data_IF_028282135008
#
_entry.id   IF_028282135008
#
_cell.length_a   1.000
_cell.length_b   1.000
_cell.length_c   1.000
_cell.angle_alpha   90.00
_cell.angle_beta   90.00
_cell.angle_gamma   90.00
#
_symmetry.space_group_name_H-M   'P 1'
#
loop_
_entity.id
_entity.type
_entity.pdbx_description
1 polymer ?
#
# COMPACT_ATOMS: atom_id res chain seq x y z
N UNK A 1 4.67 -10.11 -25.59
CA UNK A 1 5.24 -8.87 -25.06
C UNK A 1 6.61 -8.42 -25.34
N UNK A 2 7.52 -8.90 -25.87
CA UNK A 2 9.06 -8.63 -26.46
C UNK A 2 8.64 -7.75 -27.86
N UNK A 3 7.49 -8.72 -28.55
CA UNK A 3 7.37 -7.82 -29.81
C UNK A 3 6.60 -6.26 -29.90
N UNK A 4 5.79 -6.28 -28.95
CA UNK A 4 4.77 -5.16 -28.75
C UNK A 4 5.72 -4.41 -27.86
N UNK A 5 6.58 -4.64 -27.09
CA UNK A 5 7.60 -3.50 -26.30
C UNK A 5 8.77 -2.96 -27.03
N UNK A 6 8.85 -3.44 -28.26
CA UNK A 6 9.91 -3.01 -29.78
C UNK A 6 9.12 -2.16 -30.19
N UNK A 7 7.80 -2.31 -30.67
CA UNK A 7 6.98 -1.48 -31.22
C UNK A 7 6.97 -0.36 -30.58
N UNK A 8 6.45 -0.08 -29.54
CA UNK A 8 6.43 0.69 -28.16
C UNK A 8 7.54 1.68 -28.31
N UNK A 9 8.52 0.79 -28.24
CA UNK A 9 9.95 1.65 -28.51
C UNK A 9 10.55 2.55 -29.54
N UNK A 10 10.31 1.68 -30.47
CA UNK A 10 10.46 2.10 -32.15
C UNK A 10 9.66 3.51 -31.78
N UNK A 11 8.06 3.61 -31.77
CA UNK A 11 7.13 4.68 -31.42
C UNK A 11 8.02 5.73 -30.86
N UNK A 12 8.49 5.02 -29.48
CA UNK A 12 9.10 6.51 -28.72
C UNK A 12 10.60 6.73 -28.80
N UNK A 13 10.94 6.53 -30.02
CA UNK A 13 12.45 6.41 -30.54
C UNK A 13 12.28 7.29 -31.53
N UNK A 14 11.34 7.14 -32.31
CA UNK A 14 11.53 7.87 -33.86
C UNK A 14 9.97 9.46 -33.82
N UNK A 15 9.49 8.82 -32.94
CA UNK A 15 7.99 9.55 -33.02
C UNK A 15 7.67 10.19 -31.71
N UNK A 16 8.10 10.50 -30.45
CA UNK A 16 8.12 11.02 -29.62
C UNK A 16 9.66 11.40 -28.58
N UNK A 17 9.41 11.82 -27.16
CA UNK A 17 11.13 11.56 -26.58
C UNK A 17 10.82 10.27 -25.86
N UNK A 18 12.26 9.54 -25.74
CA UNK A 18 12.64 8.36 -25.26
C UNK A 18 12.57 8.51 -24.11
N UNK A 19 12.84 9.39 -23.60
CA UNK A 19 13.00 9.71 -22.02
C UNK A 19 11.47 9.54 -21.15
N UNK A 20 10.31 9.32 -22.30
CA UNK A 20 8.73 9.31 -21.46
C UNK A 20 8.42 7.73 -21.58
N UNK A 21 9.19 6.97 -22.69
CA UNK A 21 8.67 5.65 -22.60
C UNK A 21 8.85 4.48 -21.47
N UNK A 22 7.73 4.09 -20.61
CA UNK A 22 7.51 3.22 -19.73
C UNK A 22 7.09 4.43 -18.47
N UNK A 23 6.44 5.83 -18.72
CA UNK A 23 6.33 6.48 -17.82
C UNK A 23 4.95 6.30 -17.09
N UNK A 24 4.12 6.49 -18.03
CA UNK A 24 2.77 5.83 -17.85
C UNK A 24 2.43 5.04 -18.16
N UNK A 25 1.42 4.18 -18.12
CA UNK A 25 0.18 2.96 -18.07
C UNK A 25 -0.56 3.32 -18.98
N UNK A 26 -0.35 3.72 -20.26
CA UNK A 26 -1.15 4.12 -21.66
C UNK A 26 -1.40 3.02 -22.68
N UNK A 27 -0.31 1.86 -22.27
CA UNK A 27 -0.57 0.46 -23.45
C UNK A 27 -1.26 -0.77 -22.59
N UNK A 28 -1.23 -1.76 -23.05
CA UNK A 28 -1.28 -3.56 -22.79
C UNK A 28 -0.08 -3.62 -22.83
N UNK A 29 1.23 -3.26 -23.56
CA UNK A 29 2.65 -4.09 -23.12
C UNK A 29 3.12 -3.30 -21.87
N UNK A 30 2.74 -2.09 -21.39
CA UNK A 30 3.20 -1.71 -20.34
C UNK A 30 2.60 -2.13 -18.90
N UNK A 31 1.35 -2.63 -19.08
CA UNK A 31 0.65 -3.83 -18.13
C UNK A 31 0.91 -4.94 -18.29
N UNK A 32 1.12 -5.24 -19.40
CA UNK A 32 1.88 -6.69 -19.20
C UNK A 32 3.11 -7.20 -18.63
N UNK A 33 4.13 -6.14 -18.80
CA UNK A 33 5.47 -6.03 -18.16
C UNK A 33 5.65 -5.94 -16.89
N UNK A 34 4.42 -5.11 -16.11
CA UNK A 34 4.29 -5.05 -14.78
C UNK A 34 4.01 -6.75 -14.69
N UNK A 35 3.09 -6.99 -15.03
CA UNK A 35 2.16 -8.71 -14.82
C UNK A 35 3.55 -9.52 -14.75
N UNK A 36 4.31 -9.13 -15.99
CA UNK A 36 5.52 -10.19 -16.39
C UNK A 36 6.82 -10.21 -15.48
N UNK A 37 6.68 -9.14 -14.74
CA UNK A 37 8.02 -8.82 -13.51
C UNK A 37 7.81 -9.18 -12.33
N UNK A 38 6.04 -8.98 -11.90
CA UNK A 38 5.95 -10.19 -11.24
C UNK A 38 5.59 -11.31 -10.92
N UNK A 39 5.69 -11.83 -11.90
CA UNK A 39 5.52 -13.80 -11.81
C UNK A 39 7.00 -13.88 -11.72
N UNK A 40 8.09 -13.12 -12.73
CA UNK A 40 9.17 -13.02 -12.44
C UNK A 40 9.95 -13.54 -10.89
N UNK A 41 9.00 -12.26 -10.70
CA UNK A 41 10.29 -11.76 -9.18
C UNK A 41 9.13 -12.39 -7.70
N UNK A 42 8.02 -12.92 -7.79
CA UNK A 42 7.75 -13.22 -7.00
C UNK A 42 8.48 -14.19 -6.00
N UNK A 43 9.46 -15.23 -6.50
CA UNK A 43 10.28 -16.37 -5.94
C UNK A 43 11.09 -15.32 -5.31
N UNK A 44 11.91 -14.32 -5.67
CA UNK A 44 12.69 -13.84 -5.20
C UNK A 44 11.96 -13.01 -3.95
N UNK A 45 11.08 -12.38 -4.27
CA UNK A 45 10.51 -11.38 -2.92
C UNK A 45 9.94 -12.63 -1.31
N UNK A 46 9.82 -13.44 -2.38
CA UNK A 46 9.40 -14.70 -1.11
C UNK A 46 10.87 -15.15 -0.39
N UNK A 47 11.81 -15.52 -0.95
CA UNK A 47 13.47 -16.10 -0.42
C UNK A 47 14.01 -15.33 0.36
N UNK A 48 13.99 -13.59 -0.68
CA UNK A 48 14.86 -12.53 0.01
C UNK A 48 14.18 -11.51 0.57
N UNK A 49 13.66 -10.49 -0.75
CA UNK A 49 13.01 -9.31 -0.29
C UNK A 49 12.00 -9.16 0.53
N UNK A 50 10.95 -9.96 0.69
CA UNK A 50 10.07 -10.25 1.20
C UNK A 50 10.24 -10.08 3.34
N UNK A 51 10.96 -10.49 3.63
CA UNK A 51 12.06 -10.76 4.79
C UNK A 51 11.49 -9.29 5.22
N UNK A 52 12.76 -8.15 4.59
CA UNK A 52 13.17 -6.57 5.04
C UNK A 52 11.96 -6.11 4.80
N UNK A 53 10.86 -6.49 3.79
CA UNK A 53 9.99 -5.64 3.74
C UNK A 53 8.87 -5.87 4.67
N UNK A 54 8.58 -7.06 5.18
CA UNK A 54 8.05 -7.33 6.43
C UNK A 54 8.09 -6.96 7.35
N UNK A 55 9.28 -6.54 7.60
CA UNK A 55 10.50 -5.97 9.00
C UNK A 55 10.02 -4.66 9.27
N UNK A 56 9.96 -3.90 7.87
CA UNK A 56 9.80 -2.32 7.70
C UNK A 56 8.57 -2.21 8.00
N UNK A 57 7.74 -2.75 7.26
CA UNK A 57 6.55 -2.49 7.59
C UNK A 57 5.75 -2.69 8.83
N UNK A 58 6.40 -3.71 9.67
CA UNK A 58 6.11 -4.45 11.21
C UNK A 58 6.90 -2.56 11.87
N UNK A 59 7.92 -2.45 11.59
CA UNK A 59 8.62 -1.63 12.29
C UNK A 59 7.62 -0.22 12.05
N UNK A 60 7.52 0.42 11.19
CA UNK A 60 6.80 1.42 10.87
C UNK A 60 5.26 1.42 11.82
N UNK A 61 4.76 0.45 11.71
CA UNK A 61 3.35 0.09 12.08
C UNK A 61 3.62 0.26 13.92
N UNK A 62 4.74 -0.68 13.92
CA UNK A 62 4.67 -0.45 16.06
C UNK A 62 5.33 0.71 16.41
N UNK A 63 6.39 1.59 15.41
CA UNK A 63 6.55 2.51 15.63
C UNK A 63 5.62 3.75 15.97
N UNK A 64 4.36 3.95 15.08
CA UNK A 64 3.54 4.63 14.93
C UNK A 64 2.27 4.64 16.14
N UNK A 65 2.37 3.20 16.39
CA UNK A 65 1.16 2.80 17.58
C UNK A 65 1.86 3.01 18.90
N UNK A 66 3.18 2.79 19.08
CA UNK A 66 3.50 3.29 20.55
C UNK A 66 3.09 5.10 20.76
N UNK A 67 2.93 5.48 19.90
CA UNK A 67 2.04 6.80 20.10
C UNK A 67 0.48 7.31 19.93
N UNK A 68 -0.38 8.10 20.44
CA UNK A 68 -1.43 8.44 20.03
C UNK A 68 -1.67 8.59 18.57
N UNK A 69 -2.97 8.09 17.71
CA UNK A 69 -3.71 7.63 16.71
C UNK A 69 -4.73 8.54 16.77
N UNK A 70 -4.91 8.90 15.94
CA UNK A 70 -6.68 10.14 15.95
C UNK A 70 -7.53 8.97 14.99
N UNK A 71 -8.52 8.53 15.21
CA UNK A 71 -9.35 7.32 14.36
C UNK A 71 -10.03 7.99 13.69
N UNK A 72 -10.25 9.24 13.68
CA UNK A 72 -11.15 10.34 12.97
C UNK A 72 -10.22 10.87 11.69
N UNK A 73 -9.31 11.81 11.99
CA UNK A 73 -8.44 13.01 11.60
C UNK A 73 -7.44 12.12 10.75
N UNK A 74 -6.99 10.55 11.01
CA UNK A 74 -6.18 9.82 10.75
C UNK A 74 -4.67 10.45 10.88
N UNK A 75 -4.41 11.17 11.88
CA UNK A 75 -3.37 11.52 12.58
C UNK A 75 -2.26 10.85 13.60
N UNK A 76 -1.18 10.77 13.29
CA UNK A 76 -0.53 10.25 14.69
C UNK A 76 0.96 11.18 15.34
N UNK A 77 1.01 10.92 16.40
CA UNK A 77 2.07 11.15 16.97
C UNK A 77 3.68 11.22 16.45
N UNK A 78 3.52 9.66 16.30
CA UNK A 78 5.10 8.85 15.53
C UNK A 78 4.92 8.75 14.54
N UNK A 79 5.31 9.22 13.28
CA UNK A 79 4.86 9.17 11.74
C UNK A 79 6.06 10.16 10.74
N UNK A 80 6.10 9.43 9.71
CA UNK A 80 6.99 10.01 8.87
C UNK A 80 6.37 11.00 7.56
N UNK A 81 4.88 11.45 7.98
CA UNK A 81 4.39 11.79 7.19
C UNK A 81 4.17 13.31 7.79
N UNK A 82 4.37 14.56 7.44
CA UNK A 82 4.36 15.46 8.01
C UNK A 82 2.87 16.27 8.08
N UNK A 83 2.12 16.06 6.83
CA UNK A 83 0.42 16.32 7.12
C UNK A 83 -0.27 15.69 8.13
N UNK A 84 0.41 14.24 8.51
CA UNK A 84 -0.16 13.08 9.72
C UNK A 84 0.01 13.51 10.96
N UNK A 85 1.14 14.54 11.27
CA UNK A 85 1.53 14.79 12.31
C UNK A 85 0.05 15.20 13.42
N UNK A 86 0.01 14.49 14.66
CA UNK A 86 -0.72 15.06 15.70
C UNK A 86 0.00 16.20 16.55
N UNK A 87 -1.16 17.26 16.93
CA UNK A 87 -0.57 18.17 17.99
C UNK A 87 0.54 17.65 19.42
N UNK A 88 0.62 18.75 20.04
CA UNK A 88 1.36 18.74 20.93
C UNK A 88 0.45 18.64 22.37
N UNK A 89 -0.62 18.90 22.08
CA UNK A 89 -1.94 19.08 23.09
C UNK A 89 -1.96 17.52 23.87
N UNK A 90 -1.94 16.56 23.10
CA UNK A 90 -2.55 15.18 23.28
C UNK A 90 -1.53 14.59 24.37
N UNK A 91 -1.87 14.84 25.47
CA UNK A 91 -1.48 13.70 26.44
C UNK A 91 -1.79 12.36 27.13
N UNK A 92 -0.35 11.44 27.10
CA UNK A 92 -0.96 10.13 27.51
C UNK A 92 -0.14 9.45 28.40
N UNK A 93 -0.47 8.07 28.54
CA UNK A 93 0.69 7.84 29.39
C UNK A 93 -0.05 5.85 29.03
N UNK A 94 1.29 5.38 28.85
CA UNK A 94 1.28 3.89 28.31
C UNK A 94 0.84 2.73 29.39
N UNK A 95 -0.30 2.08 29.35
CA UNK A 95 -0.92 1.36 30.18
C UNK A 95 -0.54 -0.26 29.68
N UNK A 96 -0.38 -1.47 30.20
CA UNK A 96 -0.06 -2.36 30.12
C UNK A 96 -1.40 -3.41 30.88
N UNK A 97 -2.12 -3.69 29.76
CA UNK A 97 -3.62 -4.56 30.55
C UNK A 97 -3.39 -6.54 30.36
N UNK A 98 -3.95 -6.43 31.17
CA UNK A 98 -4.26 -7.70 31.76
C UNK A 98 -5.45 -8.62 31.08
N UNK A 99 -4.99 -9.20 29.57
CA UNK A 99 -5.91 -9.85 28.87
C UNK A 99 -6.07 -11.10 28.98
N UNK A 100 -7.66 -11.77 29.55
CA UNK A 100 -8.45 -12.99 29.49
C UNK A 100 -8.84 -13.56 27.99
N UNK A 101 -8.38 -14.19 27.70
CA UNK A 101 -9.87 -14.91 26.61
C UNK A 101 -10.60 -15.59 26.65
N UNK A 102 -11.96 -15.39 26.68
CA UNK A 102 -13.17 -16.32 27.04
C UNK A 102 -13.03 -17.94 25.85
N UNK A 103 -12.88 -18.90 26.64
CA UNK A 103 -12.87 -19.68 26.08
C UNK A 103 -11.54 -20.60 25.45
N UNK A 104 -10.51 -19.76 25.97
CA UNK A 104 -8.93 -19.90 25.32
C UNK A 104 -8.13 -20.72 26.30
N UNK A 105 -8.82 -20.70 27.91
CA UNK A 105 -8.04 -21.01 29.02
C UNK A 105 -8.15 -19.99 30.18
N UNK A 106 -7.05 -20.29 31.02
CA UNK A 106 -6.75 -19.32 32.08
C UNK A 106 -5.58 -18.21 31.74
N UNK A 107 -4.64 -18.46 30.34
CA UNK A 107 -3.55 -17.81 30.01
C UNK A 107 -3.99 -15.86 29.91
N UNK A 108 -3.05 -15.54 31.04
CA UNK A 108 -3.21 -13.79 30.81
C UNK A 108 -2.43 -13.27 29.69
N UNK A 109 -2.45 -12.68 28.46
CA UNK A 109 -1.88 -12.17 27.94
C UNK A 109 -1.59 -10.72 28.29
N UNK A 110 -0.26 -10.26 28.38
CA UNK A 110 -0.06 -8.64 28.72
C UNK A 110 0.12 -7.90 27.41
N UNK A 111 -0.66 -7.16 27.34
CA UNK A 111 -0.71 -6.09 26.10
C UNK A 111 -0.31 -4.59 26.56
N UNK A 112 0.28 -4.04 25.56
CA UNK A 112 0.50 -2.46 25.59
C UNK A 112 -0.53 -1.78 25.05
N UNK A 113 -1.12 -0.70 25.98
CA UNK A 113 -1.97 0.10 24.99
C UNK A 113 -1.64 1.45 25.33
N UNK A 114 -2.22 2.56 24.88
CA UNK A 114 -2.55 4.06 25.33
C UNK A 114 -3.78 4.22 26.19
N UNK A 115 -3.59 5.02 27.10
CA UNK A 115 -4.49 5.64 27.96
C UNK A 115 -5.54 6.33 26.91
N UNK A 116 -5.16 6.76 25.76
CA UNK A 116 -5.97 7.77 25.09
C UNK A 116 -6.26 6.51 23.40
N UNK A 117 -6.10 5.32 23.71
CA UNK A 117 -6.69 4.59 22.54
C UNK A 117 -8.03 4.49 22.89
N UNK A 118 -8.92 4.13 21.34
CA UNK A 118 -10.49 4.20 21.40
C UNK A 118 -10.57 2.83 21.75
N UNK A 119 -11.91 2.25 22.07
CA UNK A 119 -12.18 0.97 22.78
C UNK A 119 -11.77 -0.08 21.20
N UNK A 120 -11.96 0.70 20.12
CA UNK A 120 -11.39 -0.43 19.11
C UNK A 120 -10.30 -0.10 18.83
N UNK A 121 -9.13 0.87 19.18
CA UNK A 121 -8.15 0.65 18.85
C UNK A 121 -7.44 0.01 19.77
N UNK A 122 -7.88 -0.79 21.28
CA UNK A 122 -7.73 -1.34 22.11
C UNK A 122 -7.68 -2.61 22.13
N UNK A 123 -9.00 -2.91 20.61
CA UNK A 123 -9.86 -4.54 20.58
C UNK A 123 -8.32 -4.63 19.53
N UNK A 124 -8.10 -3.80 18.66
CA UNK A 124 -7.40 -4.20 17.60
C UNK A 124 -5.78 -4.41 18.29
N UNK A 125 -5.27 -3.88 18.88
CA UNK A 125 -3.93 -4.40 19.74
C UNK A 125 -3.87 -5.14 20.71
N UNK A 126 -5.24 -5.85 21.22
CA UNK A 126 -5.25 -6.75 22.21
C UNK A 126 -5.31 -8.32 20.74
N UNK A 127 -6.31 -8.51 19.63
CA UNK A 127 -5.75 -9.12 18.85
C UNK A 127 -5.14 -9.45 18.17
N UNK A 128 -3.98 -8.19 17.86
CA UNK A 128 -2.91 -8.40 17.46
C UNK A 128 -2.19 -8.87 17.99
N UNK A 129 -1.79 -9.03 19.38
CA UNK A 129 -1.17 -9.88 20.51
C UNK A 129 -1.36 -11.15 20.69
N UNK A 130 -2.79 -11.30 21.13
CA UNK A 130 -2.99 -12.89 21.10
C UNK A 130 -3.10 -13.66 20.07
N UNK A 131 -3.12 -13.09 18.81
CA UNK A 131 -3.83 -14.00 17.95
C UNK A 131 -2.87 -13.53 16.52
N UNK A 132 -0.67 -13.50 17.28
CA UNK A 132 0.07 -13.00 16.49
C UNK A 132 0.59 -13.52 15.64
N UNK A 133 0.19 -14.70 16.20
CA UNK A 133 0.76 -16.07 14.80
C UNK A 133 -0.12 -16.48 14.28
N UNK A 134 -1.14 -15.49 13.98
CA UNK A 134 -2.60 -16.37 12.80
C UNK A 134 -1.84 -14.97 12.01
N UNK A 135 -2.54 -15.28 10.72
CA UNK A 135 -2.51 -14.65 9.87
C UNK A 135 -3.74 -13.28 9.97
N UNK A 136 -3.79 -12.12 8.95
CA UNK A 136 -4.69 -10.90 9.72
C UNK A 136 -6.29 -11.52 8.98
N UNK A 137 -6.21 -12.52 8.02
CA UNK A 137 -7.40 -12.54 7.86
C UNK A 137 -8.00 -13.79 8.81
N UNK A 138 -7.38 -14.34 9.38
CA UNK A 138 -7.69 -15.89 10.60
C UNK A 138 -8.18 -15.09 11.50
N UNK A 139 -7.87 -14.04 11.97
CA UNK A 139 -8.28 -12.79 13.25
C UNK A 139 -9.34 -12.67 13.39
N UNK A 140 -10.25 -12.76 14.45
CA UNK A 140 -11.51 -12.33 14.80
C UNK A 140 -11.38 -10.99 14.12
N UNK A 141 -12.50 -9.94 13.77
CA UNK A 141 -12.93 -8.93 13.11
C UNK A 141 -13.23 -7.82 14.49
N UNK A 142 -12.87 -6.67 14.85
CA UNK A 142 -12.94 -5.72 16.12
C UNK A 142 -14.64 -5.53 16.53
N UNK A 143 -15.25 -5.74 15.80
CA UNK A 143 -16.95 -5.77 15.74
C UNK A 143 -17.39 -6.72 16.23
N UNK A 144 -16.70 -8.35 16.01
CA UNK A 144 -16.97 -9.47 16.33
C UNK A 144 -16.17 -9.76 17.61
N UNK A 145 -15.84 -9.29 18.30
CA UNK A 145 -15.23 -9.10 19.88
C UNK A 145 -16.12 -7.90 20.88
N UNK A 146 -15.98 -8.63 21.83
CA UNK A 146 -16.80 -7.42 23.11
C UNK A 146 -15.33 -7.54 23.91
N UNK A 147 -15.70 -6.37 25.13
CA UNK A 147 -14.18 -6.08 25.67
C UNK A 147 -15.17 -5.80 27.20
N UNK A 148 -14.62 -6.50 28.17
CA UNK A 148 -15.06 -6.22 29.46
C UNK A 148 -13.98 -5.70 30.59
N UNK A 149 -14.34 -4.81 31.21
CA UNK A 149 -13.31 -4.61 32.25
C UNK A 149 -13.96 -4.81 33.59
N UNK A 150 -13.07 -5.62 34.39
CA UNK A 150 -13.55 -6.32 35.78
C UNK A 150 -12.51 -5.63 36.75
N UNK A 151 -13.06 -4.39 37.15
CA UNK A 151 -11.98 -4.06 38.50
C UNK A 151 -12.42 -4.55 39.54
N UNK A 152 -13.85 -5.72 39.96
CA UNK A 152 -14.04 -6.33 40.81
C UNK A 152 -14.70 -7.42 40.57
N UNK A 153 -15.75 -7.60 41.06
CA UNK A 153 -16.75 -8.72 41.38
C UNK A 153 -17.92 -8.39 39.68
N UNK A 154 -18.13 -7.00 39.52
CA UNK A 154 -19.00 -6.32 38.63
C UNK A 154 -18.08 -6.47 37.26
N UNK A 155 -18.32 -6.64 35.94
CA UNK A 155 -17.48 -6.53 35.05
C UNK A 155 -18.59 -5.63 34.07
N UNK A 156 -17.43 -4.21 33.43
CA UNK A 156 -18.43 -3.50 32.76
C UNK A 156 -17.62 -3.60 31.19
N UNK A 157 -18.56 -3.32 30.36
CA UNK A 157 -18.53 -3.79 28.64
C UNK A 157 -17.99 -1.97 27.87
N UNK A 158 -16.67 -2.34 27.96
CA UNK A 158 -16.34 -1.05 27.25
C UNK A 158 -16.63 -1.18 25.37
N UNK A 159 -17.29 0.42 25.27
CA UNK A 159 -17.34 0.49 23.82
C UNK A 159 -17.43 1.93 23.11
N UNK A 160 -16.99 2.01 21.64
CA UNK A 160 -16.39 3.44 21.51
C UNK A 160 -17.47 4.42 21.36
N UNK A 161 -18.44 4.29 22.14
CA UNK A 161 -19.82 4.72 22.42
C UNK A 161 -20.63 4.65 23.17
N UNK A 162 -21.40 4.73 23.89
CA UNK A 162 -22.55 4.22 24.90
C UNK A 162 -23.01 5.62 25.91
N UNK A 163 -23.71 5.32 26.57
CA UNK A 163 -24.79 5.91 27.42
C UNK A 163 -24.07 6.90 28.26
N UNK A 164 -21.99 6.47 28.35
CA UNK A 164 -21.49 7.44 29.17
C UNK A 164 -20.40 8.63 28.38
N UNK A 165 -20.59 8.34 27.07
CA UNK A 165 -20.07 8.89 26.28
C UNK A 165 -19.80 10.21 26.62
N UNK A 166 -18.68 11.11 26.67
CA UNK A 166 -18.45 12.67 26.68
C UNK A 166 -19.45 13.02 25.69
N UNK A 167 -20.74 14.16 25.69
CA UNK A 167 -21.08 15.45 25.16
C UNK A 167 -20.94 16.63 25.26
N UNK A 168 -20.32 17.38 24.53
CA UNK A 168 -20.07 18.42 24.01
C UNK A 168 -20.28 19.12 22.62
N UNK A 169 -21.88 20.05 23.40
CA UNK A 169 -22.54 20.70 21.97
C UNK A 169 -23.19 19.59 21.29
N UNK A 170 -22.93 19.96 20.37
CA UNK A 170 -23.28 18.81 18.98
C UNK A 170 -21.94 17.42 18.68
N UNK A 171 -20.99 17.56 19.10
CA UNK A 171 -20.19 16.36 19.45
C UNK A 171 -20.16 15.85 20.49
N UNK A 172 -19.96 14.56 19.98
CA UNK A 172 -19.75 13.21 21.29
C UNK A 172 -18.51 12.87 20.99
N UNK A 173 -17.38 12.67 22.02
CA UNK A 173 -16.10 11.95 22.37
C UNK A 173 -16.11 10.84 21.85
N UNK A 174 -15.57 10.27 21.24
CA UNK A 174 -15.40 8.61 21.37
C UNK A 174 -15.01 8.05 22.57
N UNK A 175 -15.34 7.40 23.23
CA UNK A 175 -14.65 6.84 24.54
C UNK A 175 -13.04 6.32 24.64
N UNK A 176 -12.35 6.49 25.35
CA UNK A 176 -11.46 5.58 24.90
C UNK A 176 -10.79 5.04 26.60
N UNK A 177 -9.55 4.40 27.12
CA UNK A 177 -9.80 3.75 28.57
C UNK A 177 -9.32 4.84 29.35
N UNK A 178 -9.34 5.65 29.16
CA UNK A 178 -8.72 7.10 29.96
C UNK A 178 -10.19 7.73 30.49
N UNK A 179 -11.26 7.42 29.38
CA UNK A 179 -12.87 7.66 29.53
C UNK A 179 -13.51 6.70 30.81
N UNK A 180 -13.26 5.42 30.49
CA UNK A 180 -13.58 4.70 31.73
C UNK A 180 -12.90 4.50 32.87
N UNK A 181 -11.69 5.15 32.76
CA UNK A 181 -10.46 5.23 33.89
C UNK A 181 -9.80 4.11 34.35
N UNK A 182 -9.67 3.34 33.28
CA UNK A 182 -9.13 2.19 33.17
C UNK A 182 -7.42 2.32 33.48
N UNK A 183 -6.92 1.57 34.53
CA UNK A 183 -5.55 1.75 34.94
C UNK A 183 -4.72 0.95 34.62
N UNK A 184 -3.32 0.86 34.88
CA UNK A 184 -2.01 -0.09 34.71
C UNK A 184 -2.59 -1.24 35.55
N UNK A 185 -2.22 -2.32 34.60
CA UNK A 185 -2.21 -4.00 34.91
C UNK A 185 -4.02 -4.07 35.16
N UNK A 186 -4.65 -3.19 34.48
CA UNK A 186 -6.20 -3.58 34.52
C UNK A 186 -6.55 -4.83 34.31
N UNK A 187 -7.23 -6.27 34.58
CA UNK A 187 -7.91 -7.21 33.99
C UNK A 187 -8.91 -6.89 32.65
N UNK A 188 -8.53 -7.23 31.92
CA UNK A 188 -9.88 -7.37 30.72
C UNK A 188 -10.56 -8.85 30.14
N UNK A 189 -11.27 -8.84 29.98
CA UNK A 189 -11.89 -9.98 29.36
C UNK A 189 -12.28 -9.51 27.86
N UNK A 190 -11.56 -10.52 26.67
CA UNK A 190 -12.09 -10.71 25.19
C UNK A 190 -13.06 -11.57 25.19
N UNK A 191 -14.07 -11.35 24.36
CA UNK A 191 -15.31 -12.78 24.45
C UNK A 191 -15.41 -12.48 22.93
N UNK A 192 -16.10 -13.03 22.33
CA UNK A 192 -16.80 -13.20 21.03
C UNK A 192 -17.93 -13.10 21.23
N UNK A 193 -18.52 -11.67 20.55
CA UNK A 193 -20.19 -11.68 20.39
C UNK A 193 -20.87 -12.93 20.15
N UNK A 194 -21.65 -13.14 21.05
CA UNK A 194 -22.53 -14.60 21.05
C UNK A 194 -23.57 -13.65 20.30
N UNK A 195 -24.24 -14.82 19.04
CA UNK A 195 -25.57 -13.97 18.28
C UNK A 195 -26.44 -13.79 19.39
N UNK A 196 -27.29 -14.21 20.25
CA UNK A 196 -27.97 -13.76 21.17
C UNK A 196 -28.04 -12.32 21.57
N UNK A 197 -27.62 -11.66 21.57
CA UNK A 197 -27.51 -9.81 21.44
C UNK A 197 -28.17 -9.20 20.52
N UNK A 198 -28.89 -9.70 19.62
CA UNK A 198 -29.22 -8.92 18.42
C UNK A 198 -30.06 -7.77 19.08
N UNK A 199 -30.74 -7.50 20.22
CA UNK A 199 -31.83 -7.26 20.77
C UNK A 199 -30.96 -5.29 20.87
N UNK A 200 -29.56 -5.04 20.90
CA UNK A 200 -28.92 -3.87 20.54
C UNK A 200 -29.06 -3.35 19.48
N UNK A 201 -28.54 -4.23 18.55
CA UNK A 201 -28.16 -3.48 17.39
C UNK A 201 -29.82 -3.52 16.60
N UNK A 202 -30.54 -3.67 16.57
CA UNK A 202 -32.07 -4.22 15.84
C UNK A 202 -32.49 -1.98 15.73
N UNK A 203 -31.83 -1.48 16.75
CA UNK A 203 -31.66 0.23 16.46
C UNK A 203 -31.00 0.70 15.34
N UNK A 204 -29.86 -0.24 15.27
CA UNK A 204 -28.60 0.59 14.52
C UNK A 204 -29.02 0.70 12.57
N UNK A 205 -30.16 -0.27 12.53
CA UNK A 205 -30.51 -0.88 11.10
C UNK A 205 -31.81 0.05 10.84
N UNK A 206 -32.61 0.26 11.83
CA UNK A 206 -33.97 1.10 11.99
C UNK A 206 -33.58 2.71 11.76
N UNK A 207 -32.09 3.07 11.88
CA UNK A 207 -31.49 3.86 11.88
C UNK A 207 -31.73 4.96 10.80
N UNK A 208 -31.60 4.09 10.10
CA UNK A 208 -30.80 4.56 8.71
C UNK A 208 -32.37 5.58 7.61
N UNK A 209 -33.23 4.42 8.15
CA UNK A 209 -34.82 5.43 7.12
C UNK A 209 -35.40 6.31 7.73
N UNK A 210 -34.89 6.47 9.22
CA UNK A 210 -35.46 7.72 10.08
C UNK A 210 -34.91 9.00 10.56
N UNK A 211 -33.48 8.75 9.57
CA UNK A 211 -32.54 10.16 10.02
C UNK A 211 -33.04 11.56 8.77
N UNK A 212 -34.04 11.41 8.77
CA UNK A 212 -33.91 13.04 7.81
C UNK A 212 -34.29 14.26 8.83
N UNK A 213 -34.46 14.12 9.40
CA UNK A 213 -35.17 15.05 10.43
C UNK A 213 -34.57 15.46 11.77
N UNK A 214 -33.39 14.78 12.36
CA UNK A 214 -32.41 14.84 13.74
C UNK A 214 -31.01 14.93 13.13
N UNK A 215 -30.18 16.13 13.70
CA UNK A 215 -28.98 16.43 12.99
C UNK A 215 -28.11 15.56 14.08
N UNK A 216 -27.39 14.60 13.18
CA UNK A 216 -27.04 13.02 13.32
C UNK A 216 -25.53 13.92 14.39
N UNK A 217 -25.63 13.63 15.91
CA UNK A 217 -24.13 14.14 16.72
C UNK A 217 -23.37 13.90 15.90
N UNK A 218 -21.63 14.56 15.97
CA UNK A 218 -20.69 14.54 15.40
C UNK A 218 -19.85 14.32 16.07
N UNK A 219 -18.71 13.15 15.89
CA UNK A 219 -17.80 12.37 16.33
C UNK A 219 -16.70 13.01 16.27
N UNK A 220 -15.96 12.79 17.39
CA UNK A 220 -14.74 12.97 17.65
C UNK A 220 -13.33 12.01 18.33
N UNK A 221 -12.09 12.17 17.97
CA UNK A 221 -11.63 11.08 19.09
C UNK A 221 -11.07 11.99 20.09
N UNK A 222 -9.65 12.58 19.33
CA UNK A 222 -8.48 12.99 20.15
C UNK A 222 -8.58 14.82 19.63
N UNK A 223 -8.46 15.17 18.42
CA UNK A 223 -8.74 16.58 17.93
C UNK A 223 -10.24 16.60 16.95
N UNK A 224 -10.92 17.95 17.20
CA UNK A 224 -11.95 17.88 16.47
C UNK A 224 -11.70 18.24 15.28
N UNK A 225 -12.42 18.18 14.10
CA UNK A 225 -12.31 18.33 12.49
C UNK A 225 -12.02 20.33 12.77
N UNK A 226 -11.22 20.46 12.10
CA UNK A 226 -11.30 22.15 12.57
C UNK A 226 -12.23 22.97 11.29
N UNK A 227 -12.87 22.67 10.35
CA UNK A 227 -13.98 22.79 9.19
C UNK A 227 -15.14 23.44 9.78
N UNK A 228 -15.29 23.92 11.24
CA UNK A 228 -16.64 24.04 11.80
C UNK A 228 -16.32 25.04 13.10
N UNK A 229 -14.92 25.05 13.27
CA UNK A 229 -14.99 26.37 14.50
C UNK A 229 -14.81 27.92 14.03
N UNK A 230 -15.70 27.83 12.67
CA UNK A 230 -15.59 29.45 12.15
C UNK A 230 -16.68 30.39 12.01
N UNK A 231 -17.70 29.24 11.45
CA UNK A 231 -19.10 29.76 11.64
C UNK A 231 -19.72 30.87 12.96
N UNK A 232 -19.14 30.52 13.98
CA UNK A 232 -19.55 31.31 14.99
C UNK A 232 -18.75 32.30 15.31
N UNK A 233 -17.73 32.44 15.34
CA UNK A 233 -17.26 33.93 15.67
C UNK A 233 -16.28 34.73 14.84
N UNK A 234 -16.75 35.18 13.50
CA UNK A 234 -16.27 35.56 12.47
C UNK A 234 -17.38 36.75 12.05
N UNK A 235 -18.07 37.28 12.69
CA UNK A 235 -18.32 38.71 12.74
C UNK A 235 -17.24 40.31 13.57
N UNK A 236 -16.05 40.11 12.47
CA UNK A 236 -15.32 41.21 12.58
C UNK A 236 -14.04 40.82 12.12
N UNK A 237 -13.29 40.86 11.15
CA UNK A 237 -12.24 41.53 10.88
C UNK A 237 -11.07 41.01 10.07
N UNK A 238 -11.03 41.23 8.86
CA UNK A 238 -9.51 40.58 8.57
C UNK A 238 -9.57 39.72 6.88
N UNK A 239 -9.81 39.88 6.03
CA UNK A 239 -9.39 39.26 5.15
C UNK A 239 -8.01 39.17 4.82
N UNK A 240 -7.12 38.27 5.43
CA UNK A 240 -5.87 37.91 5.39
C UNK A 240 -5.55 36.82 6.18
N UNK A 241 -6.15 35.70 5.99
CA UNK A 241 -5.35 34.27 6.29
C UNK A 241 -5.96 33.25 5.84
N UNK A 242 -5.66 33.19 4.13
CA UNK A 242 -5.22 32.25 3.23
C UNK A 242 -4.31 32.22 2.65
N UNK A 243 -3.52 30.77 3.13
CA UNK A 243 -2.02 31.10 1.96
C UNK A 243 -0.53 31.38 3.71
N UNK A 244 -0.54 30.44 4.62
CA UNK A 244 0.51 30.07 5.27
C UNK A 244 0.65 28.77 5.32
N UNK A 245 1.60 28.41 4.22
CA UNK A 245 2.11 26.83 4.71
C UNK A 245 2.52 27.18 6.02
N UNK A 246 1.92 26.70 7.01
CA UNK A 246 2.63 26.46 8.53
C UNK A 246 3.72 26.23 8.71
N UNK A 247 5.23 26.76 8.35
CA UNK A 247 6.05 25.88 8.10
C UNK A 247 6.13 24.98 9.44
N UNK A 248 6.46 23.53 9.67
CA UNK A 248 6.51 22.46 10.69
C UNK A 248 7.35 23.34 11.34
N UNK A 249 6.71 23.22 12.70
CA UNK A 249 7.11 24.15 14.14
C UNK A 249 8.39 22.96 14.13
N UNK A 250 8.89 24.00 14.87
CA UNK A 250 10.68 23.21 15.37
C UNK A 250 10.77 21.73 15.82
N UNK A 251 9.57 21.43 17.04
CA UNK A 251 9.12 20.00 17.85
C UNK A 251 8.73 19.42 16.61
N UNK A 252 8.12 19.76 15.38
CA UNK A 252 7.36 18.19 14.27
C UNK A 252 8.35 17.81 13.73
N UNK A 253 9.46 18.50 14.03
CA UNK A 253 10.26 18.59 12.58
C UNK A 253 11.37 17.63 13.46
N UNK A 254 11.58 17.98 14.87
CA UNK A 254 12.39 16.67 15.93
C UNK A 254 11.95 15.42 15.90
N UNK A 255 10.37 15.38 15.89
CA UNK A 255 10.05 14.05 15.90
C UNK A 255 9.81 13.00 14.90
N UNK A 256 9.54 14.03 13.71
CA UNK A 256 9.96 13.13 12.01
C UNK A 256 11.50 12.89 11.75
N UNK A 257 12.16 13.64 12.37
CA UNK A 257 13.52 12.91 12.48
C UNK A 257 14.28 11.82 13.54
N UNK A 258 13.11 11.79 14.87
CA UNK A 258 13.33 11.06 15.53
C UNK A 258 12.55 9.43 14.65
N UNK A 259 11.15 9.51 14.36
CA UNK A 259 11.09 8.42 13.91
C UNK A 259 11.83 7.81 12.14
N UNK A 260 12.19 8.67 11.47
CA UNK A 260 13.36 8.58 10.73
C UNK A 260 14.32 7.56 11.16
N UNK A 261 15.19 8.05 12.16
CA UNK A 261 16.09 7.65 12.86
C UNK A 261 15.81 6.40 13.01
N UNK A 262 14.99 5.97 13.94
CA UNK A 262 14.39 4.57 14.56
C UNK A 262 14.26 3.48 13.47
N UNK A 263 13.32 3.80 11.92
CA UNK A 263 13.26 3.32 11.19
C UNK A 263 14.62 3.04 10.12
N UNK A 264 15.82 3.61 10.03
CA UNK A 264 16.64 3.68 9.20
C UNK A 264 17.24 2.24 9.08
N UNK A 265 18.09 1.77 9.82
CA UNK A 265 17.93 0.20 9.58
C UNK A 265 17.02 -0.46 8.98
N UNK A 266 15.73 -0.28 9.00
CA UNK A 266 15.00 -1.56 8.17
C UNK A 266 14.37 -0.33 6.61
N UNK A 267 14.90 0.84 6.77
CA UNK A 267 14.66 1.37 5.23
C UNK A 267 16.13 0.67 4.63
N UNK A 268 17.56 0.87 5.29
CA UNK A 268 18.40 0.63 4.40
C UNK A 268 18.67 -0.85 4.09
N UNK A 269 18.26 -1.77 4.99
CA UNK A 269 18.16 -3.41 4.84
C UNK A 269 17.20 -3.65 3.78
N UNK A 270 16.00 -3.26 3.48
CA UNK A 270 15.19 -3.38 2.41
C UNK A 270 15.71 -2.75 1.27
N UNK A 271 16.17 -1.51 0.90
CA UNK A 271 17.13 -0.92 -0.03
C UNK A 271 17.74 -1.36 -0.64
N UNK A 272 18.75 -2.24 0.10
CA UNK A 272 19.73 -3.02 -0.42
C UNK A 272 19.22 -4.39 -0.61
N UNK A 273 18.65 -4.76 -0.03
CA UNK A 273 17.41 -6.26 -0.23
C UNK A 273 17.09 -6.73 -1.89
N UNK A 274 16.76 -5.11 -2.54
CA UNK A 274 16.63 -5.27 -3.60
C UNK A 274 17.33 -3.79 -5.11
N UNK A 275 18.46 -3.35 -4.48
CA UNK A 275 18.96 -2.58 -4.85
C UNK A 275 20.68 -2.75 -4.78
N UNK A 276 21.07 -3.70 -4.44
CA UNK A 276 22.40 -4.56 -4.09
C UNK A 276 23.37 -4.91 -5.28
N UNK A 277 24.41 -5.09 -5.16
CA UNK A 277 24.59 -5.40 -6.62
C UNK A 277 25.74 -7.04 -5.73
N UNK A 278 25.33 -7.15 -4.62
CA UNK A 278 25.46 -8.85 -4.22
C UNK A 278 24.96 -8.99 -3.92
N UNK A 279 23.40 -8.90 -3.95
CA UNK A 279 21.83 -9.44 -3.87
C UNK A 279 21.70 -10.94 -5.03
N UNK A 280 21.05 -11.51 -4.96
CA UNK A 280 21.03 -12.83 -6.09
C UNK A 280 20.15 -11.62 -7.09
N UNK A 281 20.82 -11.23 -7.99
CA UNK A 281 19.71 -10.82 -9.60
C UNK A 281 18.93 -11.74 -9.97
N UNK A 282 17.58 -11.83 -10.31
CA UNK A 282 16.88 -12.48 -10.62
C UNK A 282 16.84 -12.35 -11.93
N UNK A 283 17.22 -13.67 -12.92
CA UNK A 283 17.41 -13.93 -14.33
C UNK A 283 16.62 -13.41 -15.09
N UNK A 284 15.33 -12.94 -14.98
CA UNK A 284 14.11 -12.21 -15.69
C UNK A 284 14.99 -10.46 -15.63
N UNK A 285 15.45 -9.77 -14.35
CA UNK A 285 15.98 -8.74 -14.10
C UNK A 285 17.05 -8.42 -15.53
N UNK A 286 17.91 -9.66 -15.36
CA UNK A 286 19.22 -9.39 -16.16
C UNK A 286 18.96 -9.80 -17.46
N UNK A 287 18.23 -10.59 -17.66
CA UNK A 287 17.19 -10.54 -19.05
C UNK A 287 16.92 -9.48 -19.62
N UNK A 288 16.12 -8.81 -18.99
CA UNK A 288 15.35 -7.83 -19.43
C UNK A 288 15.88 -6.05 -19.59
N UNK A 289 17.15 -5.99 -18.68
CA UNK A 289 18.18 -4.97 -18.97
C UNK A 289 18.89 -5.03 -19.76
N UNK A 290 19.50 -6.49 -20.26
CA UNK A 290 20.32 -6.44 -21.02
C UNK A 290 19.22 -6.14 -22.72
N UNK A 291 18.35 -6.87 -22.72
CA UNK A 291 17.01 -6.29 -23.94
C UNK A 291 16.98 -4.94 -24.15
N UNK A 292 16.74 -4.09 -23.12
CA UNK A 292 16.84 -2.71 -23.20
C UNK A 292 18.42 -2.19 -23.42
N UNK A 293 19.75 -2.75 -23.06
CA UNK A 293 20.82 -1.95 -23.43
C UNK A 293 21.12 -2.14 -25.10
N UNK A 294 20.70 -3.41 -25.25
CA UNK A 294 20.83 -3.89 -26.86
C UNK A 294 19.57 -3.14 -27.57
N UNK A 295 18.47 -2.69 -27.42
CA UNK A 295 17.32 -1.87 -28.10
C UNK A 295 18.02 -0.53 -28.14
N UNK A 296 18.90 0.06 -27.23
CA UNK A 296 19.35 1.29 -26.69
C UNK A 296 20.72 1.37 -28.12
N UNK A 297 21.59 0.28 -28.32
CA UNK A 297 22.76 0.47 -29.04
C UNK A 297 22.09 0.58 -30.11
N UNK A 298 21.13 0.19 -30.45
CA UNK A 298 20.48 0.32 -31.87
C UNK A 298 20.14 1.42 -32.73
N UNK A 299 19.98 2.76 -31.20
CA UNK A 299 19.36 4.32 -31.43
C UNK A 299 20.54 5.32 -31.16
N UNK A 300 20.65 6.20 -32.18
CA UNK A 300 21.84 6.84 -31.70
C UNK A 300 21.60 8.49 -30.92
N UNK A 301 20.07 8.18 -30.90
CA UNK A 301 19.41 9.05 -30.05
C UNK A 301 19.16 8.94 -28.73
N UNK A 302 19.79 7.30 -27.75
CA UNK A 302 19.44 6.97 -26.69
C UNK A 302 20.80 7.31 -26.34
N UNK A 303 20.89 7.77 -25.25
CA UNK A 303 21.77 8.45 -24.03
C UNK A 303 21.90 7.61 -22.86
N UNK A 304 22.93 7.03 -22.15
CA UNK A 304 23.08 6.63 -21.41
C UNK A 304 21.95 7.04 -19.98
N UNK A 305 21.83 8.39 -20.01
CA UNK A 305 20.41 8.64 -18.88
C UNK A 305 19.81 8.05 -19.41
N UNK A 306 19.07 8.27 -20.91
CA UNK A 306 17.74 7.49 -21.21
C UNK A 306 17.38 6.09 -20.66
N UNK A 307 19.01 5.12 -20.96
CA UNK A 307 18.71 3.92 -20.69
C UNK A 307 18.66 3.38 -18.86
N UNK A 308 19.58 4.94 -18.28
CA UNK A 308 18.93 4.21 -16.70
C UNK A 308 17.68 4.33 -16.63
N UNK A 309 16.74 5.77 -17.27
CA UNK A 309 15.19 5.83 -17.41
C UNK A 309 14.45 5.05 -18.07
N UNK A 310 14.94 4.00 -18.56
CA UNK A 310 13.83 2.60 -18.90
C UNK A 310 14.34 2.00 -18.29
N UNK A 311 15.28 1.52 -17.65
CA UNK A 311 15.23 0.45 -16.29
C UNK A 311 14.39 0.86 -15.02
N UNK A 312 14.95 2.05 -14.43
CA UNK A 312 13.74 2.34 -13.66
C UNK A 312 12.62 2.40 -13.99
N UNK A 313 11.89 3.14 -14.87
CA UNK A 313 10.68 3.26 -15.31
C UNK A 313 10.09 1.92 -15.51
N UNK A 314 10.61 0.68 -15.62
CA UNK A 314 10.02 -0.66 -16.28
C UNK A 314 10.52 -1.46 -14.71
N UNK A 315 11.36 -1.45 -14.02
CA UNK A 315 11.25 -2.20 -12.45
C UNK A 315 11.35 -1.36 -11.53
N UNK A 316 12.18 -0.57 -11.09
CA UNK A 316 11.95 0.13 -9.55
C UNK A 316 10.69 0.80 -9.45
N UNK A 317 10.29 1.87 -10.33
CA UNK A 317 8.64 2.45 -10.28
C UNK A 317 7.53 1.81 -10.33
N UNK A 318 7.52 0.54 -11.17
CA UNK A 318 6.46 0.04 -11.38
C UNK A 318 6.49 -1.03 -10.22
N UNK A 319 7.14 -2.04 -10.24
CA UNK A 319 6.99 -3.49 -8.97
C UNK A 319 7.70 -2.91 -7.61
N UNK A 320 8.79 -2.64 -7.77
CA UNK A 320 9.34 -2.36 -6.71
C UNK A 320 8.33 -1.25 -5.04
N UNK A 321 8.15 -0.12 -6.18
CA UNK A 321 7.15 1.20 -5.31
C UNK A 321 5.97 0.28 -4.85
N UNK A 322 5.44 0.36 -6.04
CA UNK A 322 4.00 -0.63 -6.01
C UNK A 322 3.93 -1.70 -4.65
N UNK A 323 5.13 -2.67 -4.32
CA UNK A 323 5.08 -3.64 -3.60
C UNK A 323 5.43 -2.76 -1.95
N UNK A 324 6.48 -1.94 -2.09
CA UNK A 324 6.32 -0.89 -1.07
C UNK A 324 5.40 -0.50 -1.07
N UNK A 325 4.64 0.09 -1.10
CA UNK A 325 3.01 0.94 -0.82
C UNK A 325 2.10 0.11 -0.48
N UNK A 326 2.23 -1.23 -1.00
CA UNK A 326 1.16 -2.39 -0.76
C UNK A 326 1.73 -3.42 -0.47
N UNK A 327 1.79 -3.90 0.66
CA UNK A 327 2.49 -4.73 1.66
C UNK A 327 1.65 -5.87 1.04
N UNK A 328 0.14 -5.43 1.43
CA UNK A 328 -0.96 -6.74 1.80
C UNK A 328 -0.68 -7.48 0.37
N UNK A 329 -0.33 -7.14 -1.14
CA UNK A 329 0.16 -7.67 -1.91
C UNK A 329 0.68 -8.93 -2.41
N UNK A 330 1.56 -9.15 -0.69
CA UNK A 330 2.29 -10.00 -0.46
C UNK A 330 2.17 -11.22 1.22
N UNK A 331 1.90 -10.12 1.75
CA UNK A 331 1.49 -10.41 3.27
C UNK A 331 0.23 -10.18 3.67
N UNK A 332 -0.50 -11.17 4.28
CA UNK A 332 -1.86 -11.10 4.90
C UNK A 332 -1.61 -10.46 6.41
N UNK A 333 -1.96 -8.90 5.90
CA UNK A 333 -1.58 -7.70 7.01
C UNK A 333 -2.67 -6.53 6.65
N UNK A 334 -2.93 -5.98 7.81
CA UNK A 334 -3.84 -4.91 7.40
C UNK A 334 -3.05 -3.49 7.28
N UNK A 335 -3.05 -2.51 6.81
CA UNK A 335 -2.09 -1.51 6.60
C UNK A 335 -3.42 -0.52 6.99
N UNK A 336 -3.16 0.10 7.97
CA UNK A 336 -4.01 1.44 7.98
C UNK A 336 -3.26 2.44 7.76
N UNK A 337 -4.24 3.84 7.35
CA UNK A 337 -4.05 4.82 6.09
C UNK A 337 -2.42 5.91 6.96
N UNK A 338 -2.54 5.96 7.97
CA UNK A 338 -1.24 6.47 9.07
C UNK A 338 -0.13 5.61 8.56
N UNK A 339 0.27 4.37 8.44
CA UNK A 339 1.26 3.56 7.94
C UNK A 339 1.59 3.14 6.47
N UNK A 340 0.14 3.26 5.64
CA UNK A 340 0.12 3.83 4.34
C UNK A 340 0.98 5.19 3.97
N UNK A 341 0.71 6.28 4.73
CA UNK A 341 1.36 7.46 4.28
C UNK A 341 2.50 7.16 4.78
N UNK A 342 3.13 6.93 6.07
CA UNK A 342 4.30 6.72 5.98
C UNK A 342 5.42 5.83 4.80
N UNK A 343 4.71 4.57 4.71
CA UNK A 343 5.29 4.16 3.70
C UNK A 343 5.20 4.74 2.17
N UNK A 344 4.47 5.53 2.09
CA UNK A 344 4.46 6.06 0.66
C UNK A 344 5.65 7.50 1.17
N UNK A 345 5.89 7.74 2.00
CA UNK A 345 7.12 9.12 1.87
C UNK A 345 8.29 7.62 2.12
N UNK A 346 8.46 6.77 2.42
CA UNK A 346 9.64 5.61 1.74
C UNK A 346 10.31 5.57 0.32
N UNK A 347 9.00 5.40 0.25
CA UNK A 347 8.72 5.34 -1.79
C UNK A 347 9.37 6.31 -2.07
N UNK A 348 8.73 7.25 -1.74
CA UNK A 348 9.45 9.12 -2.66
C UNK A 348 10.54 8.64 -2.40
N UNK A 349 11.44 8.14 -1.19
CA UNK A 349 12.49 8.34 -1.22
C UNK A 349 13.27 7.16 -1.86
N UNK A 350 12.28 6.16 -2.55
CA UNK A 350 12.96 5.01 -2.99
C UNK A 350 13.18 5.78 -4.55
N UNK A 351 11.82 6.57 -4.82
CA UNK A 351 11.68 6.94 -6.48
C UNK A 351 12.66 7.68 -6.44
N UNK A 352 12.87 8.71 -5.31
CA UNK A 352 13.97 9.74 -5.71
C UNK A 352 15.25 8.94 -5.76
N UNK A 353 16.29 8.20 -5.08
CA UNK A 353 17.00 7.34 -5.14
C UNK A 353 17.37 7.10 -6.52
N UNK A 354 15.88 6.25 -7.54
CA UNK A 354 16.45 6.46 -8.74
C UNK A 354 16.82 6.84 -9.77
N UNK A 355 16.76 8.78 -9.64
CA UNK A 355 16.89 9.52 -10.21
C UNK A 355 18.15 10.14 -10.76
N UNK A 356 18.78 10.41 -11.57
CA UNK A 356 20.19 11.10 -11.83
C UNK A 356 19.66 12.04 -11.51
N UNK A 357 19.17 13.47 -11.77
CA UNK A 357 18.81 14.87 -10.89
C UNK A 357 19.22 14.73 -9.98
N UNK A 358 20.53 15.59 -10.08
CA UNK A 358 20.53 16.61 -8.24
C UNK A 358 19.46 17.17 -7.49
N UNK A 359 18.80 17.55 -6.56
CA UNK A 359 17.79 18.35 -6.06
C UNK A 359 18.47 19.17 -5.33
N UNK A 360 18.40 20.64 -5.58
CA UNK A 360 18.99 21.62 -4.98
C UNK A 360 17.92 21.73 -3.40
N UNK A 361 18.32 21.39 -2.50
CA UNK A 361 17.33 21.25 -1.60
C UNK A 361 17.18 23.00 -0.79
N UNK A 362 16.10 23.58 -0.53
CA UNK A 362 15.73 25.07 -0.12
C UNK A 362 14.37 24.16 0.68
N UNK A 363 14.34 25.37 1.67
CA UNK A 363 13.00 25.78 2.49
C UNK A 363 11.56 25.39 2.15
N UNK A 364 11.46 25.23 1.22
CA UNK A 364 10.06 24.75 0.08
C UNK A 364 10.37 23.44 -0.19
N UNK A 365 10.98 23.36 -0.24
CA UNK A 365 11.38 21.61 -0.59
C UNK A 365 10.71 20.30 0.29
N UNK A 366 9.84 19.83 -0.19
CA UNK A 366 8.85 18.84 -0.11
C UNK A 366 9.63 18.09 1.77
N UNK A 367 8.68 17.82 2.44
CA UNK A 367 9.86 17.25 4.00
C UNK A 367 10.55 16.21 3.82
N UNK A 368 9.71 15.16 2.39
CA UNK A 368 10.47 14.00 2.97
C UNK A 368 11.59 14.38 1.61
N UNK A 369 11.91 14.78 1.28
CA UNK A 369 13.32 15.10 0.31
C UNK A 369 14.09 15.85 1.67
N UNK A 370 13.50 16.76 2.69
CA UNK A 370 14.43 17.68 3.30
C UNK A 370 15.10 16.21 4.49
N UNK A 371 13.71 15.06 4.77
CA UNK A 371 14.09 13.82 5.39
C UNK A 371 14.92 12.96 5.74
N UNK A 372 15.00 12.64 4.35
CA UNK A 372 16.42 11.57 3.48
C UNK A 372 17.46 12.55 3.03
N UNK A 373 17.61 13.70 3.19
CA UNK A 373 18.24 14.99 2.39
C UNK A 373 19.99 14.33 2.14
N UNK A 374 20.53 13.80 3.73
CA UNK A 374 21.57 13.11 4.01
C UNK A 374 22.04 11.67 3.15
N UNK A 375 20.86 10.79 2.97
CA UNK A 375 21.17 9.43 2.58
C UNK A 375 21.03 9.65 0.89
N UNK A 376 20.21 10.05 0.34
CA UNK A 376 19.85 10.17 -1.55
C UNK A 376 20.88 9.73 -1.80
N UNK A 377 22.13 10.64 -1.86
CA UNK A 377 23.41 10.05 -2.59
C UNK A 377 23.51 9.25 -2.18
N UNK A 378 24.32 8.25 -0.98
CA UNK A 378 23.90 6.92 -1.28
C UNK A 378 23.12 6.40 -1.81
N UNK A 379 21.91 6.19 -1.41
CA UNK A 379 20.97 5.55 -2.13
C UNK A 379 21.21 5.57 -3.70
N UNK A 380 21.14 6.79 -4.46
CA UNK A 380 21.51 7.13 -5.90
C UNK A 380 22.90 6.22 -6.32
N UNK A 381 23.99 6.10 -5.31
CA UNK A 381 25.24 5.17 -5.82
C UNK A 381 24.62 4.12 -5.47
N UNK A 382 23.91 3.57 -4.63
CA UNK A 382 23.45 1.82 -5.01
C UNK A 382 22.73 1.60 -5.98
N UNK A 383 21.84 2.65 -6.39
CA UNK A 383 21.16 2.22 -7.71
C UNK A 383 22.00 1.99 -9.10
N UNK A 384 23.15 2.79 -9.24
CA UNK A 384 24.35 3.24 -10.21
C UNK A 384 25.16 1.96 -9.74
N UNK A 385 25.53 1.27 -9.01
CA UNK A 385 26.42 0.50 -8.92
C UNK A 385 25.36 -1.29 -9.16
N UNK A 386 24.14 -0.84 -8.68
CA UNK A 386 23.21 -1.74 -8.68
C UNK A 386 23.17 -2.50 -10.48
N UNK A 387 22.53 -1.03 -11.36
CA UNK A 387 22.65 -1.39 -13.13
C UNK A 387 24.03 -1.06 -13.60
N UNK A 388 25.31 -1.06 -12.91
CA UNK A 388 26.34 -1.67 -13.60
C UNK A 388 26.68 -2.90 -13.00
N UNK A 389 26.46 -3.43 -12.03
CA UNK A 389 26.72 -4.65 -11.87
C UNK A 389 26.03 -5.67 -12.83
N UNK A 390 24.59 -5.54 -13.06
CA UNK A 390 23.36 -6.56 -13.80
C UNK A 390 24.36 -5.97 -15.23
N UNK A 391 24.93 -5.43 -15.65
CA UNK A 391 25.48 -4.99 -16.78
C UNK A 391 26.78 -6.23 -16.71
N UNK A 392 27.36 -6.01 -16.03
CA UNK A 392 28.93 -7.32 -15.85
C UNK A 392 28.35 -8.62 -15.80
N UNK A 393 26.77 -8.78 -15.01
CA UNK A 393 26.80 -10.17 -15.40
C UNK A 393 26.58 -10.99 -16.43
N UNK A 394 26.95 -12.08 -16.58
CA UNK A 394 27.04 -13.41 -17.49
C UNK A 394 25.47 -13.11 -18.37
N UNK A 395 25.36 -12.93 -19.38
CA UNK A 395 24.32 -12.90 -20.50
C UNK A 395 23.10 -13.79 -20.17
N UNK A 396 21.93 -13.54 -19.91
CA UNK A 396 20.62 -15.02 -19.74
C UNK A 396 20.43 -15.52 -21.67
N UNK A 397 20.86 -16.66 -21.57
CA UNK A 397 20.27 -17.29 -22.83
C UNK A 397 18.65 -17.41 -22.78
N UNK A 398 18.51 -17.20 -24.43
CA UNK A 398 16.46 -17.48 -24.59
C UNK A 398 16.36 -18.79 -23.97
N UNK A 399 17.43 -19.95 -23.85
CA UNK A 399 17.08 -21.39 -23.53
C UNK A 399 17.15 -21.38 -22.32
N UNK A 400 17.66 -20.70 -21.20
CA UNK A 400 18.07 -20.57 -19.98
C UNK A 400 17.01 -19.93 -19.44
N UNK A 401 15.94 -18.57 -20.23
CA UNK A 401 15.27 -17.97 -19.62
C UNK A 401 14.03 -18.23 -19.98
N UNK A 402 13.89 -19.48 -21.06
CA UNK A 402 12.72 -19.94 -21.44
C UNK A 402 12.71 -20.95 -20.68
N UNK A 403 13.18 -21.76 -20.14
CA UNK A 403 13.57 -23.22 -18.93
C UNK A 403 13.20 -23.08 -17.49
N UNK A 404 13.33 -21.38 -17.33
CA UNK A 404 12.92 -20.90 -15.97
C UNK A 404 11.58 -20.42 -16.17
N UNK A 405 10.77 -19.85 -16.93
CA UNK A 405 9.46 -19.82 -17.65
C UNK A 405 8.21 -21.14 -17.41
N UNK A 406 8.98 -21.98 -18.08
CA UNK A 406 8.43 -23.01 -18.19
C UNK A 406 8.66 -23.56 -16.51
N UNK A 407 9.07 -23.56 -16.27
CA UNK A 407 8.93 -24.03 -14.48
C UNK A 407 8.32 -23.48 -13.68
N UNK A 408 8.03 -22.05 -13.84
CA UNK A 408 7.26 -20.93 -13.44
C UNK A 408 5.79 -21.13 -13.78
N UNK A 409 5.91 -21.55 -15.13
CA UNK A 409 4.22 -22.10 -15.98
C UNK A 409 3.82 -23.43 -14.96
N UNK A 410 4.83 -24.52 -15.02
CA UNK A 410 4.21 -25.42 -14.46
C UNK A 410 3.84 -25.75 -12.81
N UNK A 411 4.90 -24.95 -12.29
CA UNK A 411 4.01 -24.21 -11.18
C UNK A 411 2.87 -23.71 -10.75
N UNK A 412 2.26 -23.14 -11.52
CA UNK A 412 1.21 -22.38 -11.54
C UNK A 412 -0.01 -22.50 -11.98
N UNK A 413 -0.09 -23.76 -13.01
CA UNK A 413 -0.89 -24.03 -14.31
C UNK A 413 -2.40 -24.63 -13.55
N UNK A 414 -2.42 -25.39 -12.59
CA UNK A 414 -3.30 -25.76 -11.85
C UNK A 414 -4.04 -24.65 -11.36
N UNK A 415 -3.23 -23.53 -10.76
CA UNK A 415 -3.44 -22.78 -9.73
C UNK A 415 -4.95 -21.49 -10.37
N UNK A 416 -5.01 -21.28 -11.46
CA UNK A 416 -5.79 -20.19 -12.61
C UNK A 416 -6.53 -20.82 -13.15
N UNK A 417 -7.75 -20.34 -13.13
CA UNK A 417 -9.04 -20.40 -14.16
C UNK A 417 -8.76 -20.08 -15.64
N UNK A 418 -8.08 -20.16 -16.26
CA UNK A 418 -8.06 -20.06 -18.11
C UNK A 418 -9.21 -19.67 -18.59
N UNK A 419 -10.48 -20.69 -18.79
CA UNK A 419 -11.63 -20.46 -19.38
C UNK A 419 -12.10 -19.45 -18.60
N UNK A 420 -12.37 -18.84 -17.40
CA UNK A 420 -12.59 -17.44 -16.96
C UNK A 420 -11.89 -16.20 -17.38
N UNK A 421 -10.74 -16.40 -17.47
CA UNK A 421 -9.92 -15.21 -18.30
C UNK A 421 -10.28 -15.57 -19.50
N UNK A 422 -10.09 -16.45 -20.26
CA UNK A 422 -10.37 -16.38 -21.59
C UNK A 422 -12.29 -15.75 -22.27
N UNK A 423 -13.10 -16.27 -21.13
CA UNK A 423 -14.46 -15.41 -21.23
C UNK A 423 -14.76 -13.78 -21.07
N UNK A 424 -13.33 -13.54 -20.10
CA UNK A 424 -13.28 -11.66 -20.47
C UNK A 424 -12.64 -11.36 -21.15
N UNK A 425 -11.72 -12.33 -21.53
CA UNK A 425 -10.77 -11.73 -22.70
C UNK A 425 -11.98 -11.64 -24.30
N UNK A 426 -12.78 -12.56 -24.45
CA UNK A 426 -13.75 -12.97 -25.15
C UNK A 426 -15.00 -11.64 -25.30
N UNK A 427 -15.13 -11.13 -24.21
CA UNK A 427 -16.04 -9.91 -24.47
C UNK A 427 -15.21 -8.26 -24.80
N UNK A 428 -13.93 -8.64 -24.86
CA UNK A 428 -13.32 -7.46 -25.79
C UNK A 428 -12.92 -7.91 -27.05
N UNK A 429 -13.27 -8.82 -27.47
CA UNK A 429 -13.25 -9.61 -28.95
C UNK A 429 -14.30 -9.38 -29.59
N UNK A 430 -14.98 -9.62 -28.85
CA UNK A 430 -16.74 -9.41 -29.13
C UNK A 430 -17.18 -7.90 -29.24
N UNK A 431 -16.97 -6.81 -28.37
CA UNK A 431 -16.89 -6.04 -29.04
C UNK A 431 -16.19 -4.80 -29.44
N UNK A 432 -15.11 -5.41 -29.99
CA UNK A 432 -13.86 -4.29 -30.78
C UNK A 432 -14.18 -5.17 -32.09
N UNK A 433 -15.41 -6.56 -32.49
CA UNK A 433 -14.73 -7.37 -33.46
C UNK A 433 -14.47 -6.97 -34.78
N UNK A 434 -15.82 -6.11 -35.29
CA UNK A 434 -15.53 -5.28 -37.12
C UNK A 434 -14.01 -5.23 -37.22
N UNK A 435 -13.41 -3.98 -36.08
CA UNK A 435 -11.59 -3.79 -35.88
C UNK A 435 -11.02 -5.04 -36.29
N UNK A 436 -11.43 -5.62 -35.21
CA UNK A 436 -10.31 -6.91 -35.20
C UNK A 436 -10.18 -7.65 -36.51
N UNK A 437 -11.59 -8.21 -36.80
CA UNK A 437 -11.48 -8.66 -38.33
C UNK A 437 -10.78 -7.76 -39.49
N UNK A 438 -11.28 -6.62 -39.32
CA UNK A 438 -10.57 -6.27 -40.95
C UNK A 438 -8.51 -5.91 -40.43
N UNK A 439 -8.38 -5.95 -39.39
CA UNK A 439 -6.78 -5.74 -38.85
C UNK A 439 -6.37 -7.32 -39.14
N UNK A 440 -6.96 -8.42 -39.01
CA UNK A 440 -6.72 -9.71 -39.18
C UNK A 440 -6.48 -9.86 -40.72
N UNK A 441 -7.86 -8.95 -41.78
CA UNK A 441 -7.86 -8.98 -43.04
C UNK A 441 -6.82 -8.43 -44.05
N UNK A 442 -6.21 -6.94 -43.42
CA UNK A 442 -5.27 -6.44 -43.57
C UNK A 442 -3.85 -6.94 -43.79
N UNK A 443 -3.08 -7.52 -42.40
CA UNK A 443 -2.36 -8.52 -42.04
C UNK A 443 -1.89 -9.78 -42.75
N UNK A 444 -1.02 -9.85 -43.77
CA UNK A 444 -1.00 -10.95 -45.12
C UNK A 444 -0.56 -12.07 -43.86
N UNK A 445 0.47 -12.08 -42.55
CA UNK A 445 0.60 -13.46 -41.85
C UNK A 445 -0.91 -14.05 -41.55
N UNK A 446 -1.65 -13.15 -40.98
CA UNK A 446 -2.71 -13.15 -40.04
C UNK A 446 -3.68 -13.92 -41.78
N UNK A 447 -3.68 -13.49 -42.83
CA UNK A 447 -4.53 -13.94 -44.35
C UNK A 447 -3.98 -15.23 -44.45
N UNK A 448 -2.52 -15.20 -44.43
CA UNK A 448 -1.97 -17.10 -44.64
C UNK A 448 -2.49 -18.28 -43.97
N UNK A 449 -2.95 -17.75 -42.39
CA UNK A 449 -3.44 -18.66 -41.43
C UNK A 449 -4.83 -18.84 -41.38
N UNK A 450 -5.55 -17.92 -42.13
CA UNK A 450 -6.69 -17.77 -42.52
C UNK A 450 -7.54 -17.17 -40.67
N UNK A 451 -6.81 -16.91 -39.93
CA UNK A 451 -7.08 -16.36 -38.49
C UNK A 451 -8.49 -15.59 -38.26
N UNK A 452 -9.23 -14.25 -39.45
CA UNK A 452 -10.54 -13.91 -39.65
C UNK A 452 -11.46 -15.09 -39.69
N UNK A 453 -11.03 -16.09 -40.33
CA UNK A 453 -11.92 -17.03 -40.40
C UNK A 453 -12.27 -17.97 -39.03
N UNK A 454 -11.13 -18.16 -38.60
CA UNK A 454 -11.15 -18.88 -36.98
C UNK A 454 -11.97 -18.52 -35.99
N UNK A 455 -11.57 -16.78 -36.16
CA UNK A 455 -12.20 -15.84 -34.56
C UNK A 455 -13.74 -15.50 -35.30
N UNK A 456 -14.57 -16.02 -36.75
CA UNK A 456 -15.42 -16.20 -36.97
C UNK A 456 -16.56 -17.60 -36.34
N UNK A 457 -15.62 -18.32 -36.46
CA UNK A 457 -15.70 -19.77 -35.83
C UNK A 457 -15.64 -19.38 -34.45
N UNK A 458 -15.03 -19.09 -33.89
CA UNK A 458 -15.02 -19.04 -32.56
C UNK A 458 -16.24 -17.95 -31.83
N UNK A 459 -16.25 -17.20 -32.73
CA UNK A 459 -17.89 -15.98 -32.26
C UNK A 459 -19.15 -16.83 -32.69
N UNK A 460 -19.47 -17.27 -33.96
CA UNK A 460 -20.56 -18.06 -34.05
C UNK A 460 -20.98 -19.69 -32.73
N UNK A 461 -20.06 -20.10 -32.48
CA UNK A 461 -19.77 -21.14 -31.77
C UNK A 461 -19.95 -20.34 -29.96
N UNK A 462 -19.61 -19.74 -29.58
CA UNK A 462 -20.13 -18.79 -28.24
C UNK A 462 -21.54 -17.99 -28.37
N UNK A 463 -21.78 -17.32 -29.51
CA UNK A 463 -23.22 -16.63 -29.58
C UNK A 463 -23.99 -17.74 -29.80
N UNK A 464 -24.30 -18.84 -29.95
CA UNK A 464 -25.07 -19.42 -30.88
C UNK A 464 -25.91 -18.94 -31.91
N UNK A 465 -25.45 -18.27 -32.70
CA UNK A 465 -25.64 -17.61 -34.10
C UNK A 465 -25.43 -18.94 -34.89
N UNK A 466 -26.35 -19.80 -35.82
CA UNK A 466 -26.69 -20.69 -36.45
C UNK A 466 -25.21 -19.70 -37.44
N UNK A 467 -24.16 -19.46 -38.25
CA UNK A 467 -23.70 -19.36 -39.11
C UNK A 467 -24.21 -19.97 -40.75
N UNK A 468 -25.39 -19.60 -40.80
CA UNK A 468 -25.66 -20.01 -42.79
C UNK A 468 -23.96 -19.86 -42.93
N UNK A 469 -23.25 -21.03 -42.99
CA UNK A 469 -22.01 -20.89 -44.01
C UNK A 469 -22.16 -21.47 -45.09
#
# INVERSE_FOLDING_TARGET
MRTLLLELMEEYVNSKNPKLMLRRSETVVERMLCNWMSICLYQFLKDSAGEPLYKLFKAIKHQIEKGPVDVRVKKAKYTLNDTGLLGDDVEYSVLTLQVLVQGEGPDVTPVKVLNCDTISQVKEKIIEQVYRNLPYSQRPKVDSVTLEWRPGSTGQILSDLDLTSQKEGRWKRINTLAHYNVRDNATLVLSKVQHTQQNYDQNQENHEERNALLEDDKVFHLVRPTDELDETKSKRGSIKDKSMTKAITEIYLTRLLSVKGTLQQFVDDFFRSVLCSGAVVPPAVKYFFDFLDEQALKHNNVDEETIHIWKTNSLPLRFWVNILKNPHFIFDVHVSEVVDASLSVIAQTFMDACTKSEHKLSRDSPSNKLLYAKEISTYKKMVDDYYKGIRQMISVSDQDMNTHLAEVSRSHTDKLNTHVALHQLYQYASKYYDGIIASLEEDPAAQSKQLALRLQQIAAALENKVTDL
#
